data_IF_245122272993
#
_entry.id   IF_245122272993
#
_cell.length_a   1.000
_cell.length_b   1.000
_cell.length_c   1.000
_cell.angle_alpha   90.00
_cell.angle_beta   90.00
_cell.angle_gamma   90.00
#
_symmetry.space_group_name_H-M   'P 1'
#
loop_
_entity.id
_entity.type
_entity.pdbx_description
1 polymer ?
#
# COMPACT_ATOMS: atom_id res chain seq x y z
N UNK A 1 -11.31 4.89 -7.01
CA UNK A 1 -10.99 3.77 -6.51
C UNK A 1 -9.45 3.43 -7.31
N UNK A 2 -8.15 3.84 -6.47
CA UNK A 2 -6.89 3.96 -6.60
C UNK A 2 -6.22 2.51 -7.23
N UNK A 3 -5.72 2.51 -7.92
CA UNK A 3 -4.61 0.99 -8.52
C UNK A 3 -3.23 0.87 -8.11
N UNK A 4 -2.97 0.32 -8.23
CA UNK A 4 -1.29 0.12 -8.26
C UNK A 4 -0.67 -1.10 -7.52
N UNK A 5 0.84 -1.15 -7.58
CA UNK A 5 1.59 -2.17 -6.74
C UNK A 5 1.36 -2.01 -5.06
N UNK A 6 1.41 -3.04 -4.64
CA UNK A 6 1.67 -3.36 -3.02
C UNK A 6 2.89 -4.04 -2.77
N UNK A 7 3.33 -3.54 -1.80
CA UNK A 7 4.37 -5.16 -1.09
C UNK A 7 3.39 -5.45 -0.14
N UNK A 8 2.85 -7.05 -0.68
CA UNK A 8 2.39 -7.81 0.16
C UNK A 8 3.48 -9.01 1.14
N UNK A 9 2.58 -9.93 2.22
CA UNK A 9 3.66 -10.40 2.40
C UNK A 9 4.90 -11.53 1.74
N UNK A 10 4.33 -11.74 0.50
CA UNK A 10 5.31 -12.59 0.00
C UNK A 10 6.39 -11.36 -0.23
N UNK A 11 6.69 -9.95 -0.68
CA UNK A 11 7.40 -8.69 -1.15
C UNK A 11 8.42 -9.32 -0.01
N UNK A 12 9.71 -9.39 -1.02
CA UNK A 12 11.12 -9.57 -0.48
C UNK A 12 11.95 -7.76 -1.00
N UNK A 13 12.99 -7.25 -0.22
CA UNK A 13 13.98 -5.97 -0.61
C UNK A 13 14.27 -6.58 -2.11
N UNK A 14 14.42 -5.94 -2.78
CA UNK A 14 14.55 -6.43 -4.56
C UNK A 14 13.70 -6.94 -5.54
N UNK A 15 12.40 -7.48 -4.82
CA UNK A 15 11.64 -7.90 -5.95
C UNK A 15 11.22 -7.21 -6.76
N UNK A 16 11.30 -7.27 -8.18
CA UNK A 16 10.66 -6.40 -9.13
C UNK A 16 9.09 -6.84 -9.00
N UNK A 17 8.19 -5.52 -9.50
CA UNK A 17 6.66 -5.94 -9.68
C UNK A 17 6.86 -6.16 -11.04
N UNK A 18 5.96 -7.70 -11.89
CA UNK A 18 6.11 -7.88 -13.04
C UNK A 18 4.65 -8.44 -13.49
N UNK A 19 3.90 -8.59 -14.07
CA UNK A 19 2.58 -8.36 -14.54
C UNK A 19 1.83 -8.11 -13.39
N UNK A 20 0.83 -9.31 -13.03
CA UNK A 20 -0.16 -9.45 -12.29
C UNK A 20 0.41 -9.41 -10.84
N UNK A 21 1.57 -9.63 -10.32
CA UNK A 21 2.66 -9.50 -9.37
C UNK A 21 1.87 -8.05 -8.65
N UNK A 22 1.90 -8.46 -7.07
CA UNK A 22 1.33 -6.95 -6.12
C UNK A 22 0.46 -6.22 -6.85
N UNK A 23 -0.28 -6.23 -7.84
CA UNK A 23 -1.18 -5.25 -8.28
C UNK A 23 -2.28 -5.47 -7.17
N UNK A 24 -2.69 -4.01 -6.98
CA UNK A 24 -4.00 -4.21 -5.44
C UNK A 24 -4.22 -2.92 -5.92
N UNK A 25 -5.25 -2.56 -4.87
CA UNK A 25 -6.73 -1.09 -5.04
C UNK A 25 -6.50 -0.69 -3.60
N UNK A 26 -6.75 0.03 -3.48
CA UNK A 26 -7.44 1.19 -2.33
C UNK A 26 -8.09 2.22 -2.48
N UNK A 27 -8.58 2.60 -1.05
CA UNK A 27 -9.96 4.45 -1.42
C UNK A 27 -8.81 5.02 -1.34
N UNK A 28 -8.71 6.59 -1.72
CA UNK A 28 -8.65 7.77 -0.94
C UNK A 28 -10.08 8.52 -0.81
N UNK A 29 -9.99 9.21 0.57
CA UNK A 29 -11.13 9.63 1.27
C UNK A 29 -10.90 11.28 1.75
N UNK A 30 -11.36 12.03 1.24
CA UNK A 30 -11.28 13.51 1.86
C UNK A 30 -12.19 13.50 2.63
N UNK A 31 -11.33 13.98 3.91
CA UNK A 31 -11.60 14.53 5.27
C UNK A 31 -11.62 15.72 5.60
N UNK A 32 -12.19 16.79 6.02
CA UNK A 32 -11.34 17.81 6.49
C UNK A 32 -10.74 18.79 5.35
N UNK A 33 -11.12 18.48 4.84
CA UNK A 33 -10.22 18.96 3.06
C UNK A 33 -8.61 18.51 2.82
N UNK A 34 -8.72 17.49 3.25
CA UNK A 34 -7.30 16.60 3.40
C UNK A 34 -7.87 15.19 2.93
N UNK A 35 -7.05 14.58 1.48
CA UNK A 35 -6.91 13.35 1.15
C UNK A 35 -6.10 12.63 2.21
N UNK A 36 -6.73 11.12 2.65
CA UNK A 36 -6.68 10.07 3.44
C UNK A 36 -6.76 9.17 2.46
N UNK A 37 -6.08 7.95 3.05
CA UNK A 37 -5.47 6.71 1.96
C UNK A 37 -6.29 5.48 2.93
N UNK A 38 -6.76 4.68 2.16
CA UNK A 38 -7.25 3.57 3.16
C UNK A 38 -7.73 2.34 2.16
N UNK A 39 -6.36 1.41 2.45
CA UNK A 39 -6.81 -0.35 2.27
C UNK A 39 -7.41 -1.02 2.94
N UNK A 40 -8.68 -1.31 2.75
CA UNK A 40 -10.00 -1.98 3.69
C UNK A 40 -9.80 -2.88 3.35
N UNK A 41 -8.56 -3.71 2.87
CA UNK A 41 -8.55 -5.22 2.77
C UNK A 41 -7.60 -5.25 3.90
N UNK A 42 -6.82 -4.95 3.94
CA UNK A 42 -5.60 -4.72 4.70
C UNK A 42 -6.06 -4.09 6.09
N UNK A 43 -6.44 -2.82 6.06
CA UNK A 43 -7.02 -2.40 7.62
C UNK A 43 -7.88 -3.44 8.28
N UNK A 44 -8.73 -4.21 7.57
CA UNK A 44 -10.17 -5.21 8.23
C UNK A 44 -9.23 -6.59 9.21
N UNK A 45 -7.89 -7.10 8.73
CA UNK A 45 -7.08 -8.62 8.54
C UNK A 45 -5.85 -8.05 9.03
N UNK A 46 -5.31 -8.82 9.96
CA UNK A 46 -3.67 -9.16 9.66
C UNK A 46 -3.65 -10.67 9.40
N UNK A 47 -2.27 -11.00 8.73
CA UNK A 47 -1.57 -12.34 8.93
C UNK A 47 -1.07 -11.98 10.03
N UNK A 48 -1.11 -13.49 10.62
CA UNK A 48 -0.06 -14.02 11.56
C UNK A 48 0.49 -14.94 11.06
N UNK A 49 2.07 -14.83 10.94
CA UNK A 49 2.76 -15.88 9.73
C UNK A 49 3.22 -15.77 8.45
N UNK A 50 3.85 -16.34 8.01
CA UNK A 50 4.61 -15.98 6.30
C UNK A 50 3.55 -16.50 5.70
N UNK A 51 2.04 -17.20 5.68
CA UNK A 51 1.26 -17.48 4.81
C UNK A 51 -0.05 -17.45 4.95
N UNK A 52 -0.85 -16.85 3.97
CA UNK A 52 -2.04 -17.02 4.35
C UNK A 52 -2.81 -18.10 4.30
N UNK A 53 -3.10 -18.48 5.47
CA UNK A 53 -4.44 -19.34 5.51
C UNK A 53 -5.58 -18.87 6.35
N UNK A 54 -6.47 -19.38 6.48
CA UNK A 54 -8.18 -19.10 7.25
C UNK A 54 -7.74 -19.05 8.69
N UNK A 55 -6.76 -19.64 9.13
CA UNK A 55 -6.62 -20.10 10.54
C UNK A 55 -5.58 -19.15 10.52
N UNK A 56 -4.60 -18.49 10.20
CA UNK A 56 -3.95 -17.48 10.19
C UNK A 56 -3.92 -16.28 9.78
N UNK A 57 -5.38 -15.64 9.61
CA UNK A 57 -6.18 -14.48 9.70
C UNK A 57 -6.82 -13.94 11.08
N UNK A 58 -6.00 -13.07 11.36
CA UNK A 58 -6.96 -12.35 12.29
C UNK A 58 -8.09 -10.69 12.34
N UNK A 59 -8.87 -10.80 12.67
CA UNK A 59 -10.18 -9.39 12.16
C UNK A 59 -9.45 -8.67 13.14
N UNK A 60 -9.10 -7.20 12.81
CA UNK A 60 -8.98 -6.06 13.88
C UNK A 60 -8.52 -5.08 12.98
N UNK A 61 -9.07 -4.10 13.45
CA UNK A 61 -8.43 -3.07 12.91
C UNK A 61 -7.27 -2.27 13.21
N UNK A 62 -6.96 -2.80 11.77
CA UNK A 62 -5.38 -1.82 11.27
C UNK A 62 -5.20 -0.50 10.86
N UNK A 63 -4.67 0.33 12.14
CA UNK A 63 -4.54 1.88 12.04
C UNK A 63 -3.44 2.20 10.78
N UNK A 64 -2.86 1.27 10.42
CA UNK A 64 -1.59 1.52 9.44
C UNK A 64 -2.21 1.95 8.20
N UNK A 65 -3.29 0.98 7.91
CA UNK A 65 -4.36 1.12 6.44
C UNK A 65 -5.06 1.59 6.70
N UNK A 66 -5.98 1.89 7.76
CA UNK A 66 -6.87 3.31 7.77
C UNK A 66 -6.58 4.37 7.93
N UNK A 67 -7.02 5.28 7.18
CA UNK A 67 -6.88 6.74 7.29
C UNK A 67 -5.73 7.05 7.04
N UNK A 68 -4.78 6.46 6.63
CA UNK A 68 -3.29 6.48 6.88
C UNK A 68 -2.89 7.57 5.68
N UNK A 69 -1.82 8.63 6.07
CA UNK A 69 -1.51 9.40 5.17
C UNK A 69 -0.35 9.15 4.29
N UNK A 70 -0.51 10.27 3.10
CA UNK A 70 -0.21 9.56 1.82
C UNK A 70 1.34 9.01 1.90
N UNK A 71 2.33 9.79 3.08
CA UNK A 71 3.59 9.48 3.46
C UNK A 71 4.12 8.18 4.19
N UNK A 72 3.10 7.70 5.05
CA UNK A 72 2.82 6.57 5.92
C UNK A 72 2.90 5.37 4.53
N UNK A 73 1.43 5.25 3.96
CA UNK A 73 0.92 4.59 2.56
C UNK A 73 1.78 3.96 1.48
N UNK A 74 2.96 5.17 1.45
CA UNK A 74 3.65 5.34 0.25
C UNK A 74 4.82 3.88 0.34
N UNK A 75 4.95 3.72 1.66
CA UNK A 75 6.11 2.69 2.02
C UNK A 75 5.56 1.04 1.66
N UNK A 76 4.33 1.23 1.06
CA UNK A 76 3.96 -0.12 0.70
C UNK A 76 2.53 -0.23 -0.40
N UNK A 77 2.66 0.93 -0.81
CA UNK A 77 1.12 0.80 -2.13
C UNK A 77 2.20 2.08 -2.81
N UNK A 78 2.20 1.64 -4.38
CA UNK A 78 2.91 2.69 -5.04
C UNK A 78 1.45 2.60 -6.06
N UNK A 79 0.65 4.09 -6.11
CA UNK A 79 -0.34 4.24 -7.01
C UNK A 79 0.35 4.42 -9.02
N UNK A 80 -0.53 3.63 -9.63
CA UNK A 80 -0.21 3.60 -11.35
C UNK A 80 -0.16 5.07 -11.54
N UNK A 81 -1.59 6.08 -11.19
CA UNK A 81 -1.20 7.39 -11.14
C UNK A 81 -0.42 8.85 -10.09
N UNK A 82 1.08 8.77 -10.48
CA UNK A 82 1.71 9.33 -9.59
C UNK A 82 0.83 11.16 -8.83
N UNK A 83 0.06 11.18 -9.31
CA UNK A 83 -0.59 12.59 -8.28
C UNK A 83 -1.13 11.90 -7.47
N UNK A 84 -1.99 11.16 -7.15
CA UNK A 84 -2.19 10.38 -6.07
C UNK A 84 -1.05 9.23 -4.89
N UNK A 85 0.33 9.73 -5.32
CA UNK A 85 1.09 9.79 -4.03
C UNK A 85 1.01 10.85 -2.69
N UNK A 86 0.22 11.72 -3.28
CA UNK A 86 -0.23 12.97 -2.69
C UNK A 86 1.11 13.25 -1.74
N UNK A 87 2.45 13.36 -2.14
CA UNK A 87 3.20 13.49 -1.63
C UNK A 87 4.13 15.01 -2.00
N UNK A 88 4.59 15.72 -0.89
CA UNK A 88 5.09 17.16 -1.61
C UNK A 88 6.82 16.73 -2.35
N UNK A 89 6.90 15.22 -2.27
CA UNK A 89 8.68 14.85 -3.53
C UNK A 89 7.99 13.32 -3.79
N UNK A 90 7.27 13.06 -4.73
CA UNK A 90 6.86 12.25 -5.26
C UNK A 90 8.20 11.15 -5.46
N UNK A 91 7.89 10.11 -4.80
CA UNK A 91 9.07 9.09 -5.18
C UNK A 91 9.05 8.39 -6.68
N UNK A 92 9.88 7.69 -6.81
CA UNK A 92 9.87 7.10 -8.46
C UNK A 92 10.01 5.48 -7.97
N UNK A 93 8.95 4.76 -9.24
CA UNK A 93 9.74 3.22 -8.92
C UNK A 93 10.48 3.19 -10.20
N UNK A 94 11.94 2.96 -9.97
CA UNK A 94 12.91 2.53 -10.38
C UNK A 94 12.76 1.16 -10.54
N UNK A 95 13.34 0.29 -12.00
CA UNK A 95 12.94 -0.82 -12.73
C UNK A 95 12.84 -1.74 -10.97
N UNK A 96 11.55 -2.09 -10.68
CA UNK A 96 11.25 -3.14 -9.69
C UNK A 96 12.02 -2.85 -8.36
N UNK A 97 12.45 -1.61 -7.62
CA UNK A 97 12.80 -1.18 -6.52
C UNK A 97 12.21 -0.06 -6.55
N UNK A 98 11.93 0.29 -5.15
CA UNK A 98 10.90 1.71 -5.02
C UNK A 98 12.36 2.34 -3.81
N UNK A 99 12.70 3.65 -4.74
CA UNK A 99 13.86 4.16 -4.60
C UNK A 99 13.51 5.30 -3.88
N UNK A 100 13.69 5.80 -2.57
CA UNK A 100 13.12 7.15 -2.40
C UNK A 100 14.43 8.10 -2.59
N UNK A 101 14.28 9.24 -3.08
CA UNK A 101 15.27 9.69 -3.48
C UNK A 101 15.80 10.49 -2.22
N UNK A 102 16.96 10.27 -1.58
CA UNK A 102 17.49 10.92 -0.85
C UNK A 102 18.24 12.20 -1.01
#
# INVERSE_FOLDING_TARGET
>A
MLIGYAKGAEYAPGMHFSGRQGQHSWNAVLIDKCWRLIDCHWAARRLIGKRPSPDNVRYGLDMFYFLASPSQLIYTHFPHDPDWQLLRHPVSLKVGCWSFND
#
